data_IF_281907625343
#
_entry.id   IF_281907625343
#
_cell.length_a   1.000
_cell.length_b   1.000
_cell.length_c   1.000
_cell.angle_alpha   90.00
_cell.angle_beta   90.00
_cell.angle_gamma   90.00
#
_symmetry.space_group_name_H-M   'P 1'
#
loop_
_entity.id
_entity.type
_entity.pdbx_description
1 polymer ?
#
# COMPACT_ATOMS: atom_id res chain seq x y z
N UNK A 1 -7.27 50.66 -23.14
CA UNK A 1 -8.58 50.85 -22.98
C UNK A 1 -8.55 51.67 -21.29
N UNK A 2 -9.13 52.76 -21.66
CA UNK A 2 -9.31 54.11 -20.46
C UNK A 2 -10.81 53.55 -20.42
N UNK A 3 -10.72 53.46 -19.21
CA UNK A 3 -11.84 53.00 -18.20
C UNK A 3 -11.87 54.23 -16.99
N UNK A 4 -13.11 54.93 -17.47
CA UNK A 4 -13.13 56.46 -16.52
C UNK A 4 -14.06 55.97 -15.60
N UNK A 5 -13.62 56.06 -14.37
CA UNK A 5 -14.70 55.23 -12.89
C UNK A 5 -14.70 57.14 -12.10
N UNK A 6 -15.44 57.77 -11.89
CA UNK A 6 -15.15 58.99 -11.44
C UNK A 6 -13.88 60.11 -11.85
N UNK A 7 -14.62 61.20 -11.46
CA UNK A 7 -13.57 62.49 -11.57
C UNK A 7 -12.12 62.55 -10.93
N UNK A 8 -12.04 61.74 -10.10
CA UNK A 8 -10.76 61.73 -9.45
C UNK A 8 -9.83 60.53 -9.65
N UNK A 9 -9.71 59.70 -10.07
CA UNK A 9 -8.84 58.54 -10.36
C UNK A 9 -8.74 58.15 -11.91
N UNK A 10 -7.01 58.49 -12.60
CA UNK A 10 -7.68 58.13 -13.87
C UNK A 10 -6.26 57.26 -13.65
N UNK A 11 -6.68 55.48 -14.12
CA UNK A 11 -5.49 54.47 -14.57
C UNK A 11 -5.55 54.25 -15.58
N UNK A 12 -3.93 54.12 -15.77
CA UNK A 12 -3.02 53.91 -17.04
C UNK A 12 -2.80 52.62 -17.23
N UNK A 13 -3.45 51.87 -18.11
CA UNK A 13 -2.94 50.69 -18.08
C UNK A 13 -1.63 50.55 -19.21
N UNK A 14 -0.05 50.32 -19.26
CA UNK A 14 1.01 50.00 -19.87
C UNK A 14 1.53 48.91 -20.36
N UNK A 15 1.08 48.88 -21.12
CA UNK A 15 1.14 46.99 -21.96
C UNK A 15 2.48 47.04 -22.64
N UNK A 16 3.72 46.29 -22.02
CA UNK A 16 4.57 46.38 -22.58
C UNK A 16 5.28 44.71 -23.23
N UNK A 17 4.77 44.72 -24.51
CA UNK A 17 5.02 43.40 -25.52
C UNK A 17 6.67 43.08 -25.12
N UNK A 18 7.13 41.99 -24.91
CA UNK A 18 8.83 41.90 -24.83
C UNK A 18 8.76 40.58 -26.13
N UNK A 19 9.40 40.36 -26.56
CA UNK A 19 9.23 39.47 -27.96
C UNK A 19 9.98 37.80 -27.66
N UNK A 20 10.29 37.75 -26.46
CA UNK A 20 10.84 36.78 -25.89
C UNK A 20 10.96 35.89 -24.59
N UNK A 21 10.25 36.08 -24.07
CA UNK A 21 9.75 35.20 -22.87
C UNK A 21 8.49 34.83 -22.36
N UNK A 22 8.26 33.95 -22.20
CA UNK A 22 6.88 33.14 -21.42
C UNK A 22 6.42 33.74 -20.23
N UNK A 23 7.38 34.84 -19.54
CA UNK A 23 7.17 35.71 -18.16
C UNK A 23 5.98 36.43 -18.34
N UNK A 24 4.86 36.43 -17.70
CA UNK A 24 4.11 37.49 -17.45
C UNK A 24 4.53 38.37 -16.12
N UNK A 25 5.37 39.55 -16.54
CA UNK A 25 5.72 40.35 -15.22
C UNK A 25 3.87 41.11 -14.95
N UNK A 26 4.40 40.88 -13.42
CA UNK A 26 3.08 42.13 -12.74
C UNK A 26 2.85 43.55 -13.61
N UNK A 27 1.90 43.55 -13.48
CA UNK A 27 0.93 45.13 -14.00
C UNK A 27 1.16 46.12 -13.02
N UNK A 28 2.18 47.07 -12.81
CA UNK A 28 1.82 47.92 -12.52
C UNK A 28 1.14 49.51 -12.94
N UNK A 29 0.07 49.42 -11.66
CA UNK A 29 -0.84 50.42 -11.74
C UNK A 29 -0.14 51.73 -11.00
N UNK A 30 -0.38 53.03 -11.65
CA UNK A 30 0.14 54.32 -11.27
C UNK A 30 -1.32 54.81 -10.59
N UNK A 31 -1.48 55.25 -9.37
CA UNK A 31 -2.39 55.85 -9.07
C UNK A 31 -1.62 57.64 -8.32
N UNK A 32 -2.35 58.51 -8.70
CA UNK A 32 -2.49 59.67 -9.09
C UNK A 32 -3.10 59.94 -7.51
N UNK A 33 -2.33 60.76 -6.42
CA UNK A 33 -2.87 61.25 -4.77
C UNK A 33 -2.43 62.28 -5.22
N UNK A 34 -4.03 63.19 -4.64
CA UNK A 34 -4.09 64.44 -5.12
C UNK A 34 -2.98 65.42 -4.26
N UNK A 35 -1.70 65.02 -3.47
CA UNK A 35 -0.75 65.64 -2.96
C UNK A 35 0.78 65.48 -3.75
N UNK A 36 0.59 65.45 -5.28
CA UNK A 36 1.80 65.22 -6.23
C UNK A 36 2.95 63.87 -6.08
N UNK A 37 2.38 62.98 -4.76
CA UNK A 37 3.42 62.15 -4.59
C UNK A 37 2.72 60.25 -5.48
N UNK A 38 3.85 60.06 -6.29
CA UNK A 38 3.81 59.03 -7.22
C UNK A 38 3.94 57.59 -6.29
N UNK A 39 2.68 56.92 -5.88
CA UNK A 39 2.88 54.98 -5.61
C UNK A 39 2.70 54.79 -6.31
N UNK A 40 3.70 54.14 -6.32
CA UNK A 40 3.38 52.52 -7.20
C UNK A 40 3.05 51.59 -6.67
N UNK A 41 2.05 50.87 -6.51
CA UNK A 41 1.16 49.73 -6.14
C UNK A 41 1.69 48.59 -7.05
N UNK A 42 2.40 47.43 -6.41
CA UNK A 42 2.80 46.16 -6.76
C UNK A 42 1.28 45.41 -6.85
N UNK A 43 0.09 45.65 -7.83
CA UNK A 43 -0.63 44.43 -7.49
C UNK A 43 -0.97 43.18 -8.60
N UNK A 44 -0.14 41.93 -7.96
CA UNK A 44 -0.31 40.63 -8.51
C UNK A 44 -1.83 40.29 -9.19
N UNK A 45 -2.65 40.78 -9.96
CA UNK A 45 -3.76 40.44 -10.58
C UNK A 45 -3.59 38.87 -10.86
N UNK A 46 -4.52 38.38 -10.90
CA UNK A 46 -4.94 36.76 -11.45
C UNK A 46 -5.59 37.14 -12.49
N UNK A 47 -5.12 36.85 -13.66
CA UNK A 47 -5.89 36.76 -14.93
C UNK A 47 -6.51 35.77 -14.80
N UNK A 48 -7.65 35.26 -14.53
CA UNK A 48 -8.89 34.30 -14.88
C UNK A 48 -8.94 34.07 -16.19
N UNK A 49 -7.73 33.09 -16.52
CA UNK A 49 -8.22 32.22 -17.94
C UNK A 49 -9.10 31.45 -17.82
N UNK A 50 -9.98 31.17 -19.12
CA UNK A 50 -11.26 30.14 -18.90
C UNK A 50 -11.36 29.15 -18.74
N UNK A 51 -12.00 28.24 -18.18
CA UNK A 51 -12.59 27.08 -17.31
C UNK A 51 -12.05 26.06 -18.41
N UNK A 52 -10.97 26.25 -19.08
CA UNK A 52 -10.82 25.16 -20.30
C UNK A 52 -9.46 23.35 -19.58
N UNK A 53 -9.94 22.67 -19.00
CA UNK A 53 -9.16 21.65 -18.74
C UNK A 53 -8.44 22.14 -17.41
N UNK A 54 -9.26 21.95 -15.75
CA UNK A 54 -8.10 21.84 -14.93
C UNK A 54 -7.51 20.39 -14.89
N UNK A 55 -6.48 20.73 -14.58
CA UNK A 55 -5.89 19.23 -15.06
C UNK A 55 -6.28 18.41 -13.86
N UNK A 56 -6.54 17.09 -14.06
CA UNK A 56 -6.84 16.48 -12.99
C UNK A 56 -6.65 16.44 -11.26
N UNK A 57 -5.31 17.05 -11.10
CA UNK A 57 -4.54 17.26 -9.86
C UNK A 57 -5.64 18.51 -9.59
N UNK A 58 -5.26 19.56 -9.73
CA UNK A 58 -6.19 20.91 -9.54
C UNK A 58 -7.85 20.38 -9.47
N UNK A 59 -8.60 19.43 -10.28
CA UNK A 59 -9.74 19.20 -9.97
C UNK A 59 -9.82 18.47 -8.69
N UNK A 60 -9.15 18.10 -8.16
CA UNK A 60 -9.14 16.93 -7.51
C UNK A 60 -8.71 17.34 -5.90
N UNK A 61 -7.90 18.33 -6.45
CA UNK A 61 -7.37 19.62 -4.98
C UNK A 61 -8.24 20.66 -5.00
N UNK A 62 -9.75 21.03 -5.52
CA UNK A 62 -10.34 22.11 -5.20
C UNK A 62 -11.67 20.66 -4.35
N UNK A 63 -11.34 19.76 -4.23
CA UNK A 63 -12.79 19.04 -4.13
C UNK A 63 -12.46 19.21 -2.46
N UNK A 64 -13.74 19.47 -1.81
CA UNK A 64 -13.72 19.36 0.04
C UNK A 64 -13.48 17.97 0.41
N UNK A 65 -13.24 17.57 1.37
CA UNK A 65 -13.22 16.43 2.01
C UNK A 65 -13.92 15.26 1.90
N UNK A 66 -15.34 15.90 1.87
CA UNK A 66 -16.30 14.65 2.11
C UNK A 66 -16.44 14.70 0.09
N UNK A 67 -16.41 15.28 -0.85
CA UNK A 67 -16.62 15.27 -2.03
C UNK A 67 -15.50 14.13 -2.41
N UNK A 68 -14.27 14.17 -1.76
CA UNK A 68 -13.23 13.09 -2.28
C UNK A 68 -13.47 12.13 -1.46
N UNK A 69 -14.00 11.87 -0.53
CA UNK A 69 -14.71 11.02 0.28
C UNK A 69 -15.57 10.45 -0.86
N UNK A 70 -17.28 11.13 -1.47
CA UNK A 70 -17.53 10.23 -2.15
C UNK A 70 -17.50 9.85 -3.13
N UNK A 71 -16.28 10.20 -3.44
CA UNK A 71 -15.83 9.82 -5.34
C UNK A 71 -15.16 8.15 -4.80
N UNK A 72 -13.81 8.47 -3.64
CA UNK A 72 -13.24 7.26 -3.37
C UNK A 72 -14.56 6.14 -2.51
N UNK A 73 -15.83 6.31 -1.91
CA UNK A 73 -16.74 5.08 -1.59
C UNK A 73 -16.96 5.03 -2.78
N UNK A 74 -17.63 6.10 -4.02
CA UNK A 74 -18.24 5.49 -5.32
C UNK A 74 -17.39 4.46 -5.91
N UNK A 75 -16.43 4.30 -5.72
CA UNK A 75 -15.41 3.57 -6.50
C UNK A 75 -15.09 2.60 -5.86
N UNK A 76 -15.01 2.61 -4.30
CA UNK A 76 -15.07 1.23 -3.44
C UNK A 76 -16.58 0.07 -3.87
N UNK A 77 -17.46 1.46 -3.90
CA UNK A 77 -19.01 0.64 -4.23
C UNK A 77 -18.69 -0.14 -5.87
N UNK A 78 -18.67 0.07 -6.89
CA UNK A 78 -18.04 -0.15 -8.12
C UNK A 78 -17.53 -1.23 -8.30
N UNK A 79 -16.31 -1.21 -7.50
CA UNK A 79 -15.28 -2.38 -7.43
C UNK A 79 -15.74 -3.73 -6.38
N UNK A 80 -16.73 -3.24 -5.17
CA UNK A 80 -17.06 -4.39 -4.14
C UNK A 80 -18.10 -5.23 -5.36
N UNK A 81 -19.13 -4.22 -5.82
CA UNK A 81 -20.14 -5.17 -6.88
C UNK A 81 -19.92 -5.68 -7.60
N UNK A 82 -18.17 -5.39 -8.16
CA UNK A 82 -17.87 -6.43 -9.84
C UNK A 82 -17.35 -7.48 -9.14
N UNK A 83 -16.68 -7.31 -7.68
CA UNK A 83 -16.22 -8.34 -6.76
C UNK A 83 -17.35 -9.62 -6.62
N UNK A 84 -18.41 -8.84 -6.28
CA UNK A 84 -19.49 -9.58 -5.73
C UNK A 84 -20.36 -10.23 -7.29
N UNK A 85 -19.85 -9.80 -8.35
CA UNK A 85 -20.70 -10.33 -9.23
C UNK A 85 -19.64 -11.38 -10.23
N UNK A 86 -18.11 -11.27 -10.01
CA UNK A 86 -17.48 -11.58 -11.06
C UNK A 86 -16.06 -12.89 -10.73
N UNK A 87 -16.54 -12.77 -9.09
CA UNK A 87 -15.13 -13.46 -8.56
C UNK A 87 -15.27 -15.08 -8.38
N UNK A 88 -14.33 -15.95 -8.74
CA UNK A 88 -15.12 -16.97 -8.54
C UNK A 88 -14.61 -17.88 -7.16
N UNK A 89 -14.32 -16.81 -6.28
CA UNK A 89 -13.76 -17.47 -4.57
C UNK A 89 -14.75 -16.93 -3.68
N UNK A 90 -15.56 -17.65 -3.35
CA UNK A 90 -16.74 -17.47 -2.30
C UNK A 90 -16.53 -16.54 -1.38
N UNK A 91 -15.54 -16.51 -0.62
CA UNK A 91 -15.28 -15.51 0.38
C UNK A 91 -14.83 -13.87 -0.35
N UNK A 92 -15.11 -14.15 -1.72
CA UNK A 92 -14.20 -12.42 -2.35
C UNK A 92 -15.87 -12.25 -2.78
N UNK A 93 -16.74 -13.13 -3.64
CA UNK A 93 -17.99 -12.49 -3.97
C UNK A 93 -18.87 -12.15 -2.62
N UNK A 94 -18.94 -13.14 -1.42
CA UNK A 94 -19.48 -12.92 -0.14
C UNK A 94 -19.08 -11.76 0.09
N UNK A 95 -17.88 -11.24 0.50
CA UNK A 95 -17.07 -9.75 0.81
C UNK A 95 -17.76 -8.57 -0.24
N UNK A 96 -17.62 -9.11 -1.31
CA UNK A 96 -17.88 -8.14 -2.47
C UNK A 96 -19.45 -7.60 -2.15
N UNK A 97 -20.76 -8.63 -2.27
CA UNK A 97 -21.88 -7.89 -2.01
C UNK A 97 -22.67 -7.24 -0.88
N UNK A 98 -21.68 -7.99 0.37
CA UNK A 98 -21.70 -6.97 1.78
C UNK A 98 -21.81 -5.61 1.59
N UNK A 99 -19.99 -6.07 1.29
CA UNK A 99 -19.34 -4.22 1.23
C UNK A 99 -19.92 -2.92 0.32
N UNK A 100 -20.12 -4.14 -1.12
CA UNK A 100 -21.05 -3.06 -1.81
C UNK A 100 -22.27 -2.05 -0.67
N UNK A 101 -23.05 -3.30 -0.46
CA UNK A 101 -24.15 -2.18 0.31
C UNK A 101 -23.71 -0.57 1.27
N UNK A 102 -22.75 -1.63 2.06
CA UNK A 102 -21.74 -0.15 2.60
C UNK A 102 -21.53 0.63 2.23
N UNK A 103 -20.56 0.39 1.01
CA UNK A 103 -19.71 1.89 0.64
C UNK A 103 -20.74 2.67 -0.35
N UNK A 104 -22.05 1.90 -0.85
CA UNK A 104 -23.27 2.93 -1.49
C UNK A 104 -23.85 3.48 -0.45
N UNK A 105 -23.88 3.13 0.93
CA UNK A 105 -24.51 4.41 2.21
C UNK A 105 -23.30 5.16 2.04
N UNK A 106 -22.59 4.81 2.53
CA UNK A 106 -21.07 5.62 2.90
C UNK A 106 -21.34 6.93 1.42
N UNK A 107 -20.98 6.55 0.32
CA UNK A 107 -20.95 7.63 -1.25
C UNK A 107 -22.43 8.41 -0.60
N UNK A 108 -23.57 8.04 -0.61
CA UNK A 108 -24.95 8.38 -0.53
C UNK A 108 -24.69 9.42 0.69
N UNK A 109 -24.31 9.04 1.83
CA UNK A 109 -23.99 10.04 2.94
C UNK A 109 -22.84 11.47 2.76
N UNK A 110 -22.10 11.24 1.97
CA UNK A 110 -20.93 11.67 2.06
C UNK A 110 -21.36 12.88 0.55
N UNK A 111 -21.71 12.25 -0.38
CA UNK A 111 -22.62 13.38 -1.25
C UNK A 111 -23.75 14.47 -0.83
N UNK A 112 -24.66 13.52 0.48
CA UNK A 112 -25.91 14.31 0.67
C UNK A 112 -25.66 15.64 1.80
N UNK A 113 -24.28 14.95 2.38
CA UNK A 113 -23.28 15.77 3.12
C UNK A 113 -22.42 16.95 2.90
N UNK A 114 -22.38 16.88 1.32
CA UNK A 114 -21.33 18.06 0.53
C UNK A 114 -21.29 19.34 0.86
N UNK A 115 -22.57 19.82 1.47
CA UNK A 115 -23.00 21.22 1.28
C UNK A 115 -23.25 21.54 3.21
N UNK A 116 -22.48 20.93 4.14
CA UNK A 116 -22.74 21.21 5.24
C UNK A 116 -21.50 21.67 6.05
N UNK A 117 -20.99 22.94 6.33
CA UNK A 117 -19.83 23.03 7.44
C UNK A 117 -19.99 21.84 8.78
N UNK A 118 -19.13 21.00 8.63
CA UNK A 118 -19.42 19.93 9.36
C UNK A 118 -17.81 19.74 9.80
N UNK A 119 -18.09 19.30 11.24
CA UNK A 119 -16.92 19.23 11.97
C UNK A 119 -15.86 17.62 11.52
N UNK A 120 -14.64 17.74 11.66
CA UNK A 120 -13.89 16.66 11.09
C UNK A 120 -13.79 15.19 11.90
N UNK A 121 -14.79 15.27 12.71
CA UNK A 121 -15.01 14.08 13.01
C UNK A 121 -16.34 13.49 12.90
N UNK A 122 -17.33 13.90 11.61
CA UNK A 122 -18.27 13.10 10.48
C UNK A 122 -17.33 11.91 10.26
N UNK A 123 -16.49 12.93 9.42
CA UNK A 123 -15.28 11.76 8.25
C UNK A 123 -14.80 10.60 9.12
N UNK A 124 -14.45 11.16 10.07
CA UNK A 124 -13.55 9.84 11.03
C UNK A 124 -14.74 8.61 11.28
N UNK A 125 -15.92 9.18 12.04
CA UNK A 125 -17.47 7.96 12.09
C UNK A 125 -17.76 7.53 11.10
N UNK A 126 -17.82 8.51 10.23
CA UNK A 126 -18.06 7.11 8.51
C UNK A 126 -17.04 6.37 8.10
N UNK A 127 -15.92 6.72 8.41
CA UNK A 127 -14.77 5.78 8.07
C UNK A 127 -14.59 4.82 9.03
N UNK A 128 -15.29 5.01 10.54
CA UNK A 128 -15.20 3.72 11.19
C UNK A 128 -16.66 2.92 11.19
N UNK A 129 -17.91 3.19 10.58
CA UNK A 129 -18.68 2.92 10.36
C UNK A 129 -18.52 1.79 8.75
N UNK A 130 -17.96 1.95 8.24
CA UNK A 130 -17.35 1.42 7.01
C UNK A 130 -16.28 0.60 7.36
N UNK A 131 -15.51 0.56 8.27
CA UNK A 131 -14.52 -0.30 8.60
C UNK A 131 -15.14 -1.24 9.39
N UNK A 132 -16.65 -0.97 9.78
CA UNK A 132 -17.19 -2.33 10.81
C UNK A 132 -18.02 -2.75 9.56
N UNK A 133 -18.82 -1.82 8.61
CA UNK A 133 -19.65 -2.51 7.74
C UNK A 133 -18.68 -3.52 6.01
N UNK A 134 -17.75 -2.92 6.13
CA UNK A 134 -16.99 -3.48 5.08
C UNK A 134 -15.76 -4.28 5.45
N UNK A 135 -15.33 -4.71 6.82
CA UNK A 135 -14.17 -5.04 7.33
C UNK A 135 -14.93 -6.30 8.03
N UNK A 136 -14.57 -5.86 9.64
CA UNK A 136 -15.68 -6.80 10.40
C UNK A 136 -17.11 -7.49 10.88
N UNK A 137 -18.14 -6.83 9.68
CA UNK A 137 -19.24 -7.48 9.31
C UNK A 137 -18.94 -8.85 8.32
N UNK A 138 -17.87 -8.89 7.32
CA UNK A 138 -17.98 -9.68 6.47
C UNK A 138 -16.87 -10.71 6.98
N UNK A 139 -15.88 -10.22 7.81
CA UNK A 139 -15.15 -11.24 8.58
C UNK A 139 -15.80 -12.43 9.76
N UNK A 140 -16.59 -11.19 10.40
CA UNK A 140 -17.06 -12.53 11.05
C UNK A 140 -18.24 -13.34 10.64
N UNK A 141 -19.08 -13.03 9.04
CA UNK A 141 -20.14 -14.09 8.62
C UNK A 141 -19.49 -14.84 8.31
N UNK A 142 -18.02 -14.84 7.32
CA UNK A 142 -17.08 -15.63 6.97
C UNK A 142 -16.39 -16.54 8.03
N UNK A 143 -16.27 -16.17 9.01
CA UNK A 143 -15.46 -17.27 10.04
C UNK A 143 -16.73 -18.03 10.15
N UNK A 144 -17.54 -17.26 10.73
CA UNK A 144 -18.53 -18.04 11.02
C UNK A 144 -19.54 -19.30 10.15
N UNK A 145 -19.55 -18.93 8.60
CA UNK A 145 -20.18 -20.03 7.63
C UNK A 145 -18.64 -20.74 7.65
N UNK A 146 -17.47 -20.63 7.34
CA UNK A 146 -15.99 -21.58 7.80
C UNK A 146 -16.14 -22.31 9.21
N UNK A 147 -16.97 -22.07 10.05
CA UNK A 147 -16.83 -23.25 11.14
C UNK A 147 -18.18 -24.20 11.17
N UNK A 148 -18.86 -23.33 10.34
CA UNK A 148 -20.23 -24.48 10.68
C UNK A 148 -20.31 -25.25 9.62
N UNK A 149 -19.57 -24.65 8.44
CA UNK A 149 -19.34 -25.50 7.12
C UNK A 149 -18.41 -26.23 6.98
N UNK A 150 -17.73 -26.73 7.66
CA UNK A 150 -16.29 -27.36 7.70
C UNK A 150 -15.60 -27.19 6.49
N UNK A 151 -15.87 -25.72 5.68
CA UNK A 151 -15.08 -26.09 4.90
C UNK A 151 -14.21 -24.87 4.31
N UNK A 152 -13.24 -25.16 3.83
CA UNK A 152 -12.15 -24.00 2.84
C UNK A 152 -12.86 -23.03 2.46
N UNK A 153 -13.85 -23.35 1.67
CA UNK A 153 -14.60 -22.19 0.48
C UNK A 153 -14.56 -20.88 1.41
N UNK A 154 -14.60 -20.78 2.39
CA UNK A 154 -15.07 -19.18 2.93
C UNK A 154 -13.35 -18.65 3.48
N UNK A 155 -12.29 -18.90 3.06
CA UNK A 155 -11.70 -18.44 3.19
C UNK A 155 -10.61 -18.40 1.87
N UNK A 156 -9.55 -17.78 2.05
CA UNK A 156 -8.36 -17.73 1.15
C UNK A 156 -7.40 -18.80 1.72
N UNK A 157 -7.10 -19.38 -0.01
CA UNK A 157 -6.18 -20.60 0.65
C UNK A 157 -4.74 -20.38 1.37
N UNK A 158 -4.41 -19.14 1.20
CA UNK A 158 -3.49 -18.73 2.40
C UNK A 158 -3.45 -18.90 3.80
N UNK A 159 -4.69 -18.77 3.90
CA UNK A 159 -5.09 -18.83 5.26
C UNK A 159 -5.50 -20.41 6.00
N UNK A 160 -5.33 -21.46 5.05
CA UNK A 160 -5.04 -22.82 5.31
C UNK A 160 -3.82 -23.21 5.00
N UNK A 161 -2.77 -22.47 4.14
CA UNK A 161 -1.45 -22.98 4.38
C UNK A 161 -0.52 -22.21 5.51
N UNK A 162 -1.31 -21.30 6.33
CA UNK A 162 -0.60 -20.34 7.29
C UNK A 162 -1.37 -21.27 8.25
N UNK A 163 -2.62 -21.77 8.41
CA UNK A 163 -2.94 -22.70 9.73
C UNK A 163 -2.27 -24.21 10.08
N UNK A 164 -1.97 -24.72 8.20
CA UNK A 164 -1.25 -25.93 8.36
C UNK A 164 0.24 -25.46 8.68
N UNK A 165 0.84 -24.47 8.68
CA UNK A 165 2.90 -24.37 8.72
C UNK A 165 2.09 -24.16 10.17
N UNK A 166 1.33 -23.55 11.31
CA UNK A 166 1.66 -23.47 12.21
C UNK A 166 1.40 -24.99 13.53
N UNK A 167 0.95 -26.29 12.48
CA UNK A 167 0.26 -27.62 12.86
C UNK A 167 1.76 -28.03 12.76
N UNK A 168 2.37 -27.78 11.90
CA UNK A 168 3.45 -28.47 11.20
C UNK A 168 4.58 -27.86 11.90
N UNK A 169 4.70 -26.58 12.35
CA UNK A 169 5.61 -25.73 13.82
C UNK A 169 5.72 -26.86 15.10
N UNK A 170 4.24 -26.95 15.30
CA UNK A 170 3.82 -27.76 16.60
C UNK A 170 4.83 -29.52 16.59
N UNK A 171 4.30 -29.70 15.55
CA UNK A 171 4.43 -31.11 15.35
C UNK A 171 5.54 -31.78 14.60
N UNK A 172 6.17 -30.98 13.95
CA UNK A 172 7.25 -31.31 13.03
C UNK A 172 8.76 -30.72 13.71
N UNK A 173 8.30 -29.68 14.42
CA UNK A 173 9.27 -28.49 14.52
C UNK A 173 9.49 -27.03 13.63
N UNK A 174 8.47 -27.10 12.46
CA UNK A 174 9.15 -26.26 11.40
C UNK A 174 7.90 -26.44 10.71
N UNK A 175 8.01 -25.37 9.59
CA UNK A 175 6.66 -24.83 8.67
C UNK A 175 6.93 -25.82 7.67
N UNK A 176 7.95 -26.14 6.78
CA UNK A 176 8.83 -26.53 5.65
C UNK A 176 8.83 -28.11 5.36
N UNK A 177 7.66 -28.44 4.88
CA UNK A 177 7.30 -29.74 4.96
C UNK A 177 7.36 -30.44 3.55
N UNK A 178 7.17 -29.57 2.46
CA UNK A 178 6.77 -29.95 0.95
C UNK A 178 8.66 -29.75 0.20
N UNK A 179 8.68 -30.28 -0.72
CA UNK A 179 9.86 -29.90 -1.09
C UNK A 179 9.89 -31.21 -2.95
N UNK A 180 10.15 -30.24 -3.69
CA UNK A 180 10.16 -31.33 -4.99
C UNK A 180 11.97 -32.19 -5.26
N UNK A 181 11.70 -33.41 -5.18
CA UNK A 181 13.05 -34.39 -6.01
C UNK A 181 12.82 -35.41 -6.85
N UNK A 182 13.65 -34.69 -7.78
CA UNK A 182 13.45 -35.73 -9.65
C UNK A 182 11.99 -35.67 -10.06
N UNK A 183 11.59 -34.89 -9.96
CA UNK A 183 10.21 -34.38 -10.55
C UNK A 183 8.84 -34.73 -9.77
N UNK A 184 9.37 -35.22 -8.73
CA UNK A 184 8.02 -35.52 -7.30
C UNK A 184 8.19 -34.66 -6.36
N UNK A 185 7.22 -34.45 -6.18
CA UNK A 185 6.61 -33.81 -4.83
C UNK A 185 7.05 -34.63 -3.71
N UNK A 186 7.74 -34.28 -2.54
CA UNK A 186 7.79 -35.17 -1.19
C UNK A 186 6.96 -34.03 -0.09
N UNK A 187 6.96 -34.87 0.70
CA UNK A 187 6.04 -34.32 2.18
C UNK A 187 4.60 -34.73 1.78
N UNK A 188 4.20 -34.11 2.93
CA UNK A 188 2.80 -34.20 3.35
C UNK A 188 1.88 -33.55 2.34
N UNK A 189 1.51 -34.45 1.23
CA UNK A 189 0.44 -33.76 0.26
C UNK A 189 -0.95 -34.65 0.64
N UNK A 190 -1.92 -34.21 1.07
CA UNK A 190 -3.50 -34.96 1.44
C UNK A 190 -4.64 -34.94 0.61
N UNK A 191 -4.39 -34.87 -0.56
CA UNK A 191 -5.35 -34.74 -1.81
C UNK A 191 -5.99 -33.42 -1.92
N UNK A 192 -4.85 -32.05 -1.76
CA UNK A 192 -5.35 -30.49 -1.85
C UNK A 192 -4.30 -30.36 -2.87
N UNK A 193 -4.50 -29.28 -3.90
CA UNK A 193 -4.01 -29.01 -4.77
C UNK A 193 -2.13 -28.82 -4.17
N UNK A 194 -1.35 -29.38 -5.50
CA UNK A 194 -0.34 -29.15 -4.75
C UNK A 194 0.68 -28.23 -4.42
N UNK A 195 0.42 -26.94 -5.02
CA UNK A 195 0.48 -25.69 -4.74
C UNK A 195 0.35 -25.56 -2.62
N UNK A 196 -0.43 -25.48 -2.47
CA UNK A 196 -1.12 -25.39 -1.23
C UNK A 196 -0.65 -26.44 0.05
N UNK A 197 1.05 -27.49 -0.93
CA UNK A 197 1.94 -27.87 0.44
C UNK A 197 2.94 -27.06 0.50
N UNK A 198 3.09 -25.92 -0.69
CA UNK A 198 3.84 -25.26 -0.41
C UNK A 198 3.75 -24.35 0.87
N UNK A 199 4.59 -23.75 1.49
CA UNK A 199 4.39 -22.44 2.55
C UNK A 199 5.61 -21.65 2.15
N UNK A 200 5.40 -20.44 1.11
CA UNK A 200 5.79 -19.65 0.44
C UNK A 200 6.45 -18.34 1.19
N UNK A 201 6.44 -18.44 2.62
CA UNK A 201 6.65 -17.55 3.43
C UNK A 201 7.92 -17.88 4.28
N UNK A 202 8.25 -16.94 5.33
CA UNK A 202 9.44 -16.84 6.12
C UNK A 202 8.83 -17.37 6.96
N UNK A 203 9.57 -18.14 8.22
CA UNK A 203 8.70 -18.49 9.25
C UNK A 203 8.41 -17.97 10.29
N UNK A 204 8.10 -16.55 10.01
CA UNK A 204 7.75 -16.13 11.62
C UNK A 204 5.95 -15.71 10.96
N UNK A 205 5.79 -16.05 9.75
CA UNK A 205 4.40 -15.95 8.96
C UNK A 205 3.71 -17.24 9.62
N UNK A 206 4.24 -18.44 10.12
CA UNK A 206 3.37 -19.44 10.97
C UNK A 206 2.86 -19.08 12.04
N UNK A 207 3.17 -17.95 12.40
CA UNK A 207 2.46 -17.58 14.54
C UNK A 207 1.35 -17.39 14.10
N UNK A 208 0.62 -16.80 12.75
CA UNK A 208 -0.26 -16.65 12.41
C UNK A 208 -1.10 -17.93 12.58
N UNK A 209 -0.53 -18.60 11.96
CA UNK A 209 -1.35 -20.53 12.11
C UNK A 209 -1.26 -20.53 13.79
N UNK A 210 -0.21 -20.76 14.66
CA UNK A 210 -0.26 -21.55 15.91
C UNK A 210 -1.24 -21.37 16.77
N UNK A 211 -2.18 -20.21 16.82
CA UNK A 211 -3.05 -19.96 17.74
C UNK A 211 -4.46 -21.24 17.50
N UNK A 212 -4.20 -21.58 16.36
CA UNK A 212 -5.28 -22.89 15.61
C UNK A 212 -4.76 -23.75 15.90
N UNK A 213 -3.44 -24.25 15.50
CA UNK A 213 -2.63 -25.24 16.05
C UNK A 213 -2.35 -26.07 17.57
N UNK A 214 -2.77 -24.87 18.34
CA UNK A 214 -2.85 -25.13 19.87
C UNK A 214 -4.26 -25.23 20.40
N UNK A 215 -5.26 -25.12 19.51
CA UNK A 215 -6.56 -24.60 20.19
C UNK A 215 -7.34 -25.84 19.96
N UNK A 216 -7.53 -26.95 21.09
CA UNK A 216 -8.07 -28.08 21.18
C UNK A 216 -9.43 -28.31 20.45
N UNK A 217 -10.01 -27.25 20.02
CA UNK A 217 -11.50 -26.86 19.93
C UNK A 217 -11.77 -26.11 18.07
N UNK A 218 -10.74 -25.55 18.10
CA UNK A 218 -10.76 -25.05 16.65
C UNK A 218 -11.28 -23.44 17.14
N UNK A 219 -11.78 -22.89 18.16
CA UNK A 219 -12.07 -21.33 17.69
C UNK A 219 -12.16 -20.89 17.15
N UNK A 220 -13.35 -19.71 16.93
CA UNK A 220 -13.64 -18.81 15.95
C UNK A 220 -12.38 -17.89 15.94
N UNK A 221 -11.78 -17.89 17.05
CA UNK A 221 -10.74 -16.66 17.29
C UNK A 221 -9.43 -17.11 17.11
N UNK A 222 -9.35 -18.66 16.59
CA UNK A 222 -8.19 -18.87 16.21
C UNK A 222 -8.07 -18.83 14.77
N UNK A 223 -8.90 -18.76 14.37
CA UNK A 223 -9.14 -18.80 12.55
C UNK A 223 -7.91 -17.62 12.05
N UNK A 224 -7.03 -17.80 11.10
CA UNK A 224 -5.64 -16.94 10.58
C UNK A 224 -6.44 -16.26 10.38
N UNK A 225 -6.91 -15.49 9.87
CA UNK A 225 -7.70 -14.13 9.30
C UNK A 225 -7.75 -13.63 10.03
N UNK A 226 -8.44 -14.08 11.30
CA UNK A 226 -8.97 -13.33 12.89
C UNK A 226 -7.46 -12.50 13.31
N UNK A 227 -6.49 -13.57 13.48
CA UNK A 227 -5.17 -13.13 13.95
C UNK A 227 -4.66 -12.18 13.23
N UNK A 228 -4.55 -12.44 11.75
CA UNK A 228 -3.28 -11.88 10.82
C UNK A 228 -4.12 -10.31 11.03
N UNK A 229 -6.06 -10.04 10.73
CA UNK A 229 -6.75 -8.74 11.20
C UNK A 229 -6.08 -8.02 12.04
N UNK A 230 -6.22 -9.34 13.66
CA UNK A 230 -6.18 -8.23 14.67
C UNK A 230 -4.68 -7.72 14.73
N UNK A 231 -4.14 -8.41 14.34
CA UNK A 231 -2.13 -8.11 14.60
C UNK A 231 -1.99 -6.93 13.19
N UNK A 232 -2.44 -6.66 12.30
CA UNK A 232 -2.58 -5.78 11.65
C UNK A 232 -3.24 -4.60 12.16
N UNK A 233 -4.16 -4.81 12.37
CA UNK A 233 -5.34 -3.55 13.79
C UNK A 233 -4.27 -2.84 14.85
N UNK A 234 -3.60 -3.55 15.45
CA UNK A 234 -2.74 -3.70 16.74
C UNK A 234 -1.62 -2.51 15.93
N UNK A 235 -1.14 -3.61 14.88
CA UNK A 235 0.21 -2.54 14.25
C UNK A 235 0.25 -1.13 13.83
N UNK A 236 -0.98 -1.54 12.85
CA UNK A 236 -0.96 0.11 12.44
C UNK A 236 -1.82 1.06 13.22
N UNK A 237 -2.61 0.26 13.97
CA UNK A 237 -3.18 1.11 15.25
C UNK A 237 -1.82 2.32 16.23
N UNK A 238 -1.12 1.14 16.73
CA UNK A 238 0.19 1.85 17.10
C UNK A 238 0.84 2.59 16.06
N UNK A 239 1.47 2.51 14.70
CA UNK A 239 1.98 3.27 14.02
C UNK A 239 0.83 4.46 13.67
N UNK A 240 -0.60 4.31 13.67
CA UNK A 240 -1.35 5.85 13.64
C UNK A 240 -1.09 6.77 15.16
N UNK A 241 -0.73 6.07 16.29
CA UNK A 241 -0.97 6.65 17.62
C UNK A 241 0.55 7.57 17.75
N UNK A 242 1.39 6.77 17.21
CA UNK A 242 2.80 6.89 17.64
C UNK A 242 3.37 8.39 16.31
N UNK A 243 2.13 8.42 15.36
CA UNK A 243 3.00 8.65 14.30
C UNK A 243 2.25 10.38 14.15
N UNK A 244 3.78 11.25 13.67
CA UNK A 244 2.95 12.84 14.28
C UNK A 244 2.41 13.63 12.90
N UNK A 245 1.75 12.59 12.28
CA UNK A 245 1.15 13.56 11.03
C UNK A 245 -0.25 13.51 11.21
N UNK A 246 -0.65 15.04 10.92
CA UNK A 246 -1.97 15.39 10.80
C UNK A 246 -3.31 14.73 11.02
N UNK A 247 -4.53 14.75 11.46
CA UNK A 247 -5.93 13.85 11.45
C UNK A 247 -6.08 13.39 10.33
N UNK A 248 -6.08 14.56 9.23
CA UNK A 248 -6.20 14.16 8.01
C UNK A 248 -5.25 12.96 7.32
N UNK A 249 -4.51 13.44 7.19
CA UNK A 249 -3.41 12.64 6.89
C UNK A 249 -2.81 10.92 7.75
N UNK A 250 -3.57 11.18 9.35
CA UNK A 250 -4.03 9.32 9.84
C UNK A 250 -5.72 8.75 9.24
N UNK A 251 -6.49 9.98 9.42
CA UNK A 251 -7.53 8.96 8.81
C UNK A 251 -7.41 8.39 7.33
N UNK A 252 -6.49 9.42 5.70
CA UNK A 252 -6.22 8.94 4.40
C UNK A 252 -5.29 7.79 4.40
N UNK A 253 -4.55 7.52 5.92
CA UNK A 253 -3.52 6.30 5.57
C UNK A 253 -4.56 4.74 6.07
N UNK A 254 -5.27 5.31 6.99
CA UNK A 254 -6.53 4.14 7.55
C UNK A 254 -7.27 3.89 5.97
N UNK A 255 -7.91 4.91 5.87
CA UNK A 255 -8.66 4.38 4.54
C UNK A 255 -8.09 3.52 3.18
N UNK A 256 -6.76 3.93 3.28
CA UNK A 256 -5.95 3.20 2.50
C UNK A 256 -5.58 1.33 2.45
N UNK A 257 -4.97 1.46 3.24
CA UNK A 257 -4.54 0.34 3.84
C UNK A 257 -5.86 -0.33 4.70
N UNK A 258 -7.00 -0.06 5.26
CA UNK A 258 -7.82 -1.12 6.47
C UNK A 258 -9.25 -0.65 5.75
N UNK A 259 -9.67 0.67 4.68
CA UNK A 259 -11.17 0.92 5.26
C UNK A 259 -11.84 0.19 3.91
N UNK A 260 -10.89 0.61 2.77
CA UNK A 260 -11.00 0.76 1.18
C UNK A 260 -10.39 -0.55 0.68
N UNK A 261 -11.68 -0.92 -0.40
CA UNK A 261 -11.33 -2.41 -0.87
C UNK A 261 -10.25 -2.88 -1.41
N UNK A 262 -9.09 -2.24 -1.19
CA UNK A 262 -7.62 -2.89 -1.17
C UNK A 262 -7.15 -3.24 0.01
N UNK A 263 -7.66 -2.79 1.16
CA UNK A 263 -7.36 -3.28 2.33
C UNK A 263 -8.30 -4.44 2.87
N UNK A 264 -9.53 -3.64 3.00
CA UNK A 264 -11.02 -4.25 3.25
C UNK A 264 -10.96 -5.80 2.85
N UNK A 265 -10.89 -6.12 1.71
CA UNK A 265 -11.21 -7.32 1.25
C UNK A 265 -9.95 -8.24 1.74
N UNK A 266 -9.12 -8.05 1.81
CA UNK A 266 -7.62 -8.70 2.51
C UNK A 266 -7.97 -9.17 3.78
N UNK A 267 -8.27 -7.92 5.09
CA UNK A 267 -8.58 -8.11 6.28
C UNK A 267 -9.73 -8.93 6.13
N UNK A 268 -10.51 -9.27 5.39
CA UNK A 268 -11.80 -9.75 5.45
C UNK A 268 -11.70 -11.34 5.07
N UNK A 269 -11.01 -11.21 4.25
CA UNK A 269 -10.63 -13.11 3.17
C UNK A 269 -10.03 -13.58 3.81
N UNK A 270 -8.67 -12.70 4.42
CA UNK A 270 -7.51 -13.36 5.06
C UNK A 270 -5.98 -13.16 4.40
N UNK A 271 -6.19 -12.08 3.58
CA UNK A 271 -4.88 -11.65 3.42
C UNK A 271 -3.61 -11.45 4.08
N UNK A 272 -2.71 -12.33 3.54
CA UNK A 272 -1.31 -12.09 4.05
C UNK A 272 -0.53 -11.09 4.15
N UNK A 273 -0.53 -10.58 3.17
CA UNK A 273 0.06 -8.69 3.13
C UNK A 273 -0.23 -8.01 4.53
N UNK A 274 -1.07 -8.26 4.60
CA UNK A 274 -1.99 -7.22 5.55
C UNK A 274 -0.98 -6.27 6.96
N UNK A 275 -0.46 -7.69 8.22
CA UNK A 275 0.65 -7.31 8.38
C UNK A 275 1.61 -7.06 8.13
N UNK A 276 2.16 -7.31 6.77
CA UNK A 276 3.41 -6.25 6.77
C UNK A 276 3.04 -5.52 6.32
N UNK A 277 2.15 -4.94 5.72
CA UNK A 277 2.21 -3.17 5.17
C UNK A 277 1.85 -2.34 6.40
N UNK A 278 1.56 -3.19 7.64
CA UNK A 278 0.92 -2.32 8.72
C UNK A 278 2.13 -1.95 9.48
N UNK A 279 3.26 -3.27 9.26
CA UNK A 279 4.92 -3.05 9.79
C UNK A 279 5.71 -1.96 9.31
N UNK A 280 5.41 -2.02 7.50
CA UNK A 280 5.62 -1.42 7.02
C UNK A 280 5.53 0.18 7.33
N UNK A 281 4.57 0.21 7.66
CA UNK A 281 4.02 1.86 7.85
C UNK A 281 4.82 2.44 9.31
N UNK A 282 4.50 1.51 10.30
CA UNK A 282 5.04 1.16 11.39
C UNK A 282 6.89 1.78 11.24
N UNK A 283 7.18 0.94 10.60
CA UNK A 283 8.73 1.26 10.56
C UNK A 283 9.05 2.84 10.13
N UNK A 284 8.35 3.00 8.80
CA UNK A 284 8.07 4.73 8.81
C UNK A 284 8.11 5.92 9.46
N UNK A 285 6.92 5.35 10.61
CA UNK A 285 6.78 6.40 12.01
C UNK A 285 8.10 5.74 12.85
N UNK A 286 8.76 4.81 12.84
CA UNK A 286 9.82 4.40 13.69
C UNK A 286 10.98 5.26 12.95
N UNK A 287 11.12 4.91 11.85
CA UNK A 287 11.99 6.67 11.03
C UNK A 287 11.74 7.59 11.74
N UNK A 288 10.58 8.12 11.76
CA UNK A 288 10.49 9.57 11.58
C UNK A 288 10.87 10.08 13.30
N UNK A 289 10.53 8.76 14.33
CA UNK A 289 10.86 9.25 16.02
C UNK A 289 12.25 8.84 15.92
N UNK A 290 12.98 8.87 14.98
CA UNK A 290 14.52 8.55 14.70
C UNK A 290 15.21 7.68 16.26
N UNK A 291 14.39 6.32 15.81
CA UNK A 291 14.51 5.05 17.15
C UNK A 291 14.97 3.93 16.00
N UNK A 292 16.63 4.20 15.57
CA UNK A 292 17.28 3.36 14.66
C UNK A 292 17.11 1.66 15.27
N UNK A 293 17.33 1.72 16.58
CA UNK A 293 17.35 0.38 17.21
C UNK A 293 16.01 -0.54 17.10
N UNK A 294 14.79 0.32 17.24
CA UNK A 294 13.64 0.00 17.17
C UNK A 294 13.19 0.09 15.35
N UNK A 295 13.58 0.67 14.70
CA UNK A 295 13.18 0.34 13.32
C UNK A 295 13.88 -0.58 13.08
N UNK A 296 15.05 -0.60 13.49
CA UNK A 296 15.55 -2.54 12.64
C UNK A 296 14.80 -3.79 13.34
N UNK A 297 14.22 -3.82 14.38
CA UNK A 297 13.60 -4.46 14.82
C UNK A 297 12.70 -4.91 14.02
N UNK A 298 11.72 -3.75 13.98
CA UNK A 298 10.36 -3.37 13.08
C UNK A 298 10.37 -4.51 11.21
N UNK A 299 11.61 -3.78 11.03
CA UNK A 299 12.03 -4.55 9.68
C UNK A 299 12.58 -5.17 9.72
N UNK A 300 13.40 -6.14 11.25
CA UNK A 300 13.59 -7.46 10.86
C UNK A 300 12.52 -8.46 11.04
N UNK A 301 11.58 -7.91 11.93
CA UNK A 301 10.05 -8.49 11.96
C UNK A 301 9.27 -8.80 10.77
N UNK A 302 8.96 -7.78 10.17
CA UNK A 302 8.61 -7.14 8.76
C UNK A 302 9.43 -8.55 7.89
N UNK A 303 10.62 -8.41 7.21
CA UNK A 303 11.47 -9.08 6.45
C UNK A 303 11.37 -11.09 6.73
N UNK A 304 11.53 -11.10 8.01
CA UNK A 304 10.98 -12.52 8.57
C UNK A 304 9.49 -13.34 8.05
N UNK A 305 8.51 -12.50 7.95
CA UNK A 305 7.73 -12.86 7.50
C UNK A 305 7.25 -13.50 5.71
N UNK A 306 8.11 -12.43 4.95
CA UNK A 306 7.85 -12.53 3.36
C UNK A 306 8.51 -11.82 2.88
N UNK A 307 9.12 -11.85 1.57
CA UNK A 307 9.92 -11.42 0.55
C UNK A 307 9.19 -10.22 0.27
N UNK A 308 8.08 -10.20 0.13
CA UNK A 308 7.36 -8.41 -0.18
C UNK A 308 7.55 -7.47 0.79
N UNK A 309 8.22 -7.92 1.81
CA UNK A 309 8.70 -7.11 2.94
C UNK A 309 10.26 -6.30 2.78
N UNK A 310 10.88 -7.14 2.00
CA UNK A 310 12.47 -6.76 1.71
C UNK A 310 12.60 -5.54 0.79
N UNK A 311 11.42 -5.11 -0.31
CA UNK A 311 11.60 -3.58 -1.02
C UNK A 311 11.58 -2.73 -0.01
N UNK A 312 10.56 -2.72 0.74
CA UNK A 312 10.53 -1.24 1.51
C UNK A 312 11.13 -1.57 2.86
N UNK A 313 11.54 -2.45 3.42
CA UNK A 313 12.98 -2.46 4.41
C UNK A 313 14.01 -2.28 3.94
N UNK A 314 14.43 -2.58 2.63
CA UNK A 314 15.80 -1.76 2.11
C UNK A 314 15.63 -1.03 1.89
N UNK A 315 14.53 0.09 1.46
CA UNK A 315 14.62 1.20 1.07
C UNK A 315 14.46 2.40 2.52
N UNK A 316 13.69 1.66 3.64
CA UNK A 316 13.56 2.86 4.74
C UNK A 316 15.11 2.63 5.49
N UNK A 317 16.10 1.56 5.34
CA UNK A 317 17.13 1.28 6.16
C UNK A 317 17.94 2.69 5.19
N UNK A 318 17.90 2.63 3.95
CA UNK A 318 18.53 3.26 3.09
C UNK A 318 17.99 5.21 3.81
N UNK A 319 17.18 5.22 3.80
CA UNK A 319 16.40 6.28 4.20
C UNK A 319 17.14 6.62 5.98
N UNK A 320 17.38 5.43 6.58
CA UNK A 320 17.91 5.69 8.15
C UNK A 320 19.73 6.52 7.88
N UNK A 321 19.82 5.78 6.90
CA UNK A 321 21.13 6.16 6.17
C UNK A 321 21.45 7.52 5.90
N UNK A 322 20.44 7.83 5.25
CA UNK A 322 19.90 9.55 4.67
C UNK A 322 19.79 10.40 5.74
N UNK A 323 18.99 10.72 6.28
CA UNK A 323 18.34 10.60 7.20
C UNK A 323 18.98 10.79 8.41
N UNK A 324 19.25 10.07 9.22
CA UNK A 324 20.25 9.70 10.75
C UNK A 324 21.47 9.38 11.09
N UNK A 325 21.98 8.96 9.53
CA UNK A 325 23.41 8.98 9.33
C UNK A 325 24.25 7.40 9.46
N UNK A 326 25.43 7.14 8.49
CA UNK A 326 25.32 5.76 8.61
C UNK A 326 25.67 5.03 10.27
N UNK A 327 25.81 5.62 11.28
CA UNK A 327 25.92 4.71 12.63
C UNK A 327 24.65 4.53 12.83
N UNK A 328 23.46 5.32 12.50
CA UNK A 328 22.45 5.01 13.20
C UNK A 328 21.84 3.90 11.84
N UNK A 329 21.91 4.06 10.94
CA UNK A 329 21.69 2.91 10.25
C UNK A 329 22.09 1.71 10.10
N UNK A 330 23.50 1.76 10.68
CA UNK A 330 24.84 0.44 11.20
C UNK A 330 23.78 -0.62 12.16
N UNK A 331 23.52 0.20 13.43
CA UNK A 331 22.42 -0.01 14.31
C UNK A 331 20.93 -0.88 13.61
N UNK A 332 20.36 0.26 12.77
CA UNK A 332 19.03 -0.44 12.57
C UNK A 332 18.92 -1.90 11.64
N UNK A 333 20.41 -1.85 10.62
CA UNK A 333 20.70 -3.11 10.03
C UNK A 333 21.26 -4.43 10.53
N UNK A 334 22.26 -4.03 11.72
CA UNK A 334 22.91 -5.26 13.15
C UNK A 334 21.21 -5.57 13.29
N UNK A 335 20.25 -5.13 14.19
CA UNK A 335 19.07 -5.50 14.39
C UNK A 335 18.22 -6.08 13.50
N UNK A 336 18.39 -5.50 12.57
CA UNK A 336 17.28 -6.08 11.11
C UNK A 336 17.57 -7.73 11.15
N UNK A 337 19.09 -7.65 10.85
CA UNK A 337 19.94 -8.57 10.12
C UNK A 337 20.35 -9.89 12.06
N UNK A 338 20.08 -9.85 13.01
CA UNK A 338 19.67 -10.10 14.03
C UNK A 338 18.94 -10.89 13.92
N UNK A 339 17.73 -10.01 14.07
CA UNK A 339 16.25 -10.52 13.87
C UNK A 339 15.72 -11.71 13.08
N UNK A 340 16.12 -11.11 11.74
CA UNK A 340 15.96 -12.37 10.99
C UNK A 340 16.94 -13.73 10.83
N UNK A 341 17.90 -13.17 11.01
CA UNK A 341 18.91 -14.59 11.48
C UNK A 341 18.01 -15.43 12.81
N UNK A 342 17.84 -14.68 14.08
CA UNK A 342 17.37 -15.47 14.70
C UNK A 342 16.40 -16.04 14.95
N UNK A 343 15.55 -15.56 13.62
CA UNK A 343 14.09 -16.38 13.40
C UNK A 343 13.94 -17.35 12.55
N UNK A 344 14.95 -17.46 11.51
CA UNK A 344 14.94 -17.81 9.57
C UNK A 344 15.79 -18.84 10.46
N UNK A 345 17.31 -18.42 10.83
CA UNK A 345 18.37 -19.90 10.66
C UNK A 345 18.29 -20.88 11.24
N UNK A 346 16.91 -21.36 12.01
CA UNK A 346 16.99 -22.64 12.69
C UNK A 346 16.52 -23.42 11.84
N UNK A 347 15.28 -22.57 11.39
CA UNK A 347 14.15 -23.53 10.64
C UNK A 347 15.59 -24.04 9.14
N UNK A 348 15.77 -22.84 8.30
CA UNK A 348 16.96 -23.09 7.39
C UNK A 348 17.73 -24.53 7.75
N UNK A 349 18.69 -24.31 8.62
CA UNK A 349 19.45 -24.90 9.33
C UNK A 349 18.74 -26.68 9.76
N UNK A 350 17.73 -26.45 9.79
CA UNK A 350 16.78 -28.06 10.04
C UNK A 350 16.96 -28.71 9.02
N UNK A 351 16.48 -27.87 7.75
CA UNK A 351 15.53 -28.29 6.56
C UNK A 351 16.20 -27.22 5.21
N UNK A 352 17.29 -27.27 4.74
CA UNK A 352 17.91 -26.24 4.28
C UNK A 352 17.15 -26.19 2.75
N UNK A 353 16.78 -27.38 2.27
CA UNK A 353 16.53 -27.78 0.76
C UNK A 353 14.84 -27.18 0.89
N UNK A 354 14.28 -27.69 1.80
CA UNK A 354 12.88 -27.39 1.93
C UNK A 354 12.43 -26.12 2.38
N UNK A 355 13.25 -25.52 2.83
CA UNK A 355 13.13 -23.61 3.11
C UNK A 355 13.50 -23.29 1.66
N UNK A 356 14.68 -23.50 0.81
CA UNK A 356 15.17 -22.83 -0.25
C UNK A 356 13.71 -23.30 -0.87
N UNK A 357 13.47 -24.46 -1.49
CA UNK A 357 12.22 -24.35 -2.29
C UNK A 357 10.73 -24.13 -1.92
N UNK A 358 10.35 -23.47 -0.83
CA UNK A 358 9.33 -22.47 -0.29
C UNK A 358 9.11 -21.50 -0.90
N UNK A 359 10.77 -20.53 -0.25
CA UNK A 359 10.93 -19.58 0.63
C UNK A 359 11.02 -18.82 -0.77
N UNK A 360 11.91 -19.40 -1.64
CA UNK A 360 12.27 -18.97 -2.79
C UNK A 360 11.93 -19.48 -4.51
N UNK A 361 11.98 -21.02 -4.55
CA UNK A 361 12.04 -21.46 -5.98
C UNK A 361 10.87 -21.59 -6.52
N UNK A 362 9.37 -21.75 -5.03
CA UNK A 362 8.07 -21.49 -5.26
C UNK A 362 7.66 -20.39 -5.52
N UNK A 363 7.89 -19.24 -5.04
CA UNK A 363 7.42 -18.42 -5.49
C UNK A 363 8.35 -17.56 -6.58
N UNK A 364 8.99 -18.46 -7.39
CA UNK A 364 9.75 -18.12 -8.51
C UNK A 364 9.25 -18.85 -9.66
N UNK A 365 8.77 -19.82 -9.52
CA UNK A 365 7.78 -20.54 -10.78
C UNK A 365 8.99 -21.62 -10.79
N UNK A 366 10.25 -21.95 -9.87
CA UNK A 366 10.87 -22.77 -10.47
C UNK A 366 10.83 -24.34 -9.47
N UNK A 367 9.89 -24.96 -8.34
CA UNK A 367 9.30 -25.16 -8.33
C UNK A 367 8.77 -26.54 -8.48
N UNK A 368 8.72 -26.65 -9.72
CA UNK A 368 7.94 -27.44 -10.69
C UNK A 368 6.88 -27.49 -10.61
N UNK A 369 5.92 -26.48 -9.65
CA UNK A 369 4.62 -26.70 -9.44
C UNK A 369 3.67 -25.31 -9.54
N UNK A 370 2.92 -25.42 -10.53
CA UNK A 370 2.37 -24.20 -10.94
C UNK A 370 1.71 -23.47 -10.06
N UNK A 371 2.20 -22.24 -10.34
CA UNK A 371 2.21 -21.34 -8.88
C UNK A 371 0.15 -21.05 -9.74
N UNK A 372 -0.92 -20.67 -8.61
CA UNK A 372 -2.05 -20.21 -9.41
C UNK A 372 -2.51 -18.83 -9.27
N UNK A 373 -1.76 -17.97 -9.28
CA UNK A 373 -1.55 -16.69 -9.11
C UNK A 373 -1.42 -16.16 -10.88
N UNK A 374 -2.76 -16.18 -11.20
CA UNK A 374 -2.92 -15.83 -12.97
C UNK A 374 -3.60 -14.57 -13.10
N UNK A 375 -3.58 -13.54 -12.67
CA UNK A 375 -4.58 -12.54 -12.68
C UNK A 375 -3.89 -11.81 -13.87
N UNK A 376 -4.74 -11.48 -15.46
CA UNK A 376 -4.22 -10.96 -16.48
C UNK A 376 -3.78 -9.57 -16.62
N UNK A 377 -2.53 -9.98 -15.88
CA UNK A 377 -1.80 -8.76 -16.15
C UNK A 377 -0.43 -8.50 -16.87
N UNK A 378 -0.09 -8.03 -17.52
CA UNK A 378 1.22 -7.74 -18.96
C UNK A 378 2.00 -8.78 -18.67
N UNK A 379 3.25 -9.11 -17.92
CA UNK A 379 3.70 -10.24 -17.71
C UNK A 379 3.05 -11.48 -17.45
N UNK A 380 1.91 -11.80 -17.07
CA UNK A 380 1.50 -13.01 -17.13
C UNK A 380 0.87 -13.30 -18.50
N UNK A 381 0.17 -12.36 -19.31
CA UNK A 381 -0.15 -12.69 -20.30
C UNK A 381 0.70 -13.34 -21.68
N UNK A 382 1.82 -11.87 -21.44
CA UNK A 382 3.05 -12.53 -22.53
C UNK A 382 3.76 -13.80 -21.85
N UNK A 383 4.10 -13.85 -20.62
CA UNK A 383 4.73 -15.94 -20.20
C UNK A 383 3.70 -16.71 -20.54
N UNK A 384 1.94 -16.21 -20.69
CA UNK A 384 1.18 -17.38 -21.17
C UNK A 384 1.26 -17.82 -22.34
N UNK A 385 1.17 -16.42 -23.36
CA UNK A 385 1.39 -16.69 -24.83
C UNK A 385 2.75 -17.22 -24.92
N UNK A 386 3.93 -16.51 -24.24
CA UNK A 386 5.16 -17.24 -24.96
C UNK A 386 6.65 -17.98 -23.75
N UNK A 387 5.33 -19.26 -23.29
CA UNK A 387 6.65 -19.41 -22.05
C UNK A 387 7.80 -19.77 -21.56
N UNK A 388 8.74 -19.49 -23.20
CA UNK A 388 10.21 -19.20 -22.94
C UNK A 388 10.54 -17.28 -21.83
N UNK A 389 9.56 -16.70 -22.04
CA UNK A 389 9.42 -15.81 -21.82
C UNK A 389 8.91 -15.65 -19.88
N UNK A 390 9.01 -16.72 -19.29
CA UNK A 390 9.19 -16.60 -17.66
C UNK A 390 10.30 -16.74 -17.59
N UNK A 391 11.43 -17.19 -18.25
CA UNK A 391 12.71 -16.91 -18.23
C UNK A 391 13.41 -15.77 -18.43
N UNK A 392 13.35 -15.02 -19.57
CA UNK A 392 13.71 -13.83 -19.73
C UNK A 392 13.14 -12.56 -19.31
N UNK A 393 11.70 -12.60 -19.60
CA UNK A 393 11.26 -11.02 -18.73
C UNK A 393 11.52 -10.44 -17.28
N UNK A 394 11.98 -11.31 -16.15
CA UNK A 394 12.17 -11.19 -15.38
C UNK A 394 14.15 -10.56 -15.55
N UNK A 395 14.87 -11.32 -16.16
CA UNK A 395 15.94 -10.62 -16.11
C UNK A 395 16.16 -8.95 -17.17
N UNK A 396 15.00 -9.01 -18.35
CA UNK A 396 15.20 -7.83 -19.15
C UNK A 396 14.35 -6.63 -17.87
N UNK A 397 13.63 -6.95 -17.58
CA UNK A 397 13.20 -6.24 -15.94
C UNK A 397 13.94 -5.77 -15.18
N UNK A 398 14.90 -6.91 -14.77
CA UNK A 398 15.63 -6.26 -13.64
C UNK A 398 16.68 -5.35 -14.45
N UNK A 399 17.73 -5.97 -16.25
CA UNK A 399 18.15 -4.80 -16.19
C UNK A 399 17.99 -3.88 -16.71
N UNK A 400 16.95 -3.37 -17.38
CA UNK A 400 16.06 -2.12 -17.67
C UNK A 400 15.69 -1.32 -16.74
N UNK A 401 15.30 -1.82 -15.76
CA UNK A 401 14.44 -1.47 -14.76
C UNK A 401 15.71 -0.88 -13.49
N UNK A 402 17.33 -1.39 -13.67
CA UNK A 402 18.42 -0.87 -12.63
C UNK A 402 18.96 0.02 -13.27
N UNK A 403 18.89 -0.33 -14.93
CA UNK A 403 19.37 1.19 -15.67
C UNK A 403 18.88 2.44 -15.57
N UNK A 404 17.44 2.43 -15.75
CA UNK A 404 16.49 3.07 -15.69
C UNK A 404 16.61 4.16 -14.25
N UNK A 405 16.70 2.79 -13.29
CA UNK A 405 16.51 3.43 -11.44
C UNK A 405 18.02 4.15 -11.52
N UNK A 406 18.98 3.71 -11.99
CA UNK A 406 20.60 4.24 -11.85
C UNK A 406 20.76 5.41 -12.27
N UNK A 407 19.80 5.76 -13.76
CA UNK A 407 20.01 7.20 -14.74
C UNK A 407 19.06 7.79 -14.01
N UNK A 408 18.05 7.44 -13.34
CA UNK A 408 17.47 8.30 -12.76
C UNK A 408 17.97 9.09 -11.23
N UNK A 409 18.90 7.80 -10.71
CA UNK A 409 19.09 8.45 -9.14
C UNK A 409 20.23 9.24 -9.54
N UNK A 410 21.04 9.19 -10.80
CA UNK A 410 22.13 10.35 -11.15
C UNK A 410 21.99 11.59 -10.90
N UNK A 411 20.72 11.75 -11.46
CA UNK A 411 19.93 12.88 -11.96
C UNK A 411 19.50 13.76 -10.84
N UNK A 412 18.66 13.00 -10.23
CA UNK A 412 17.99 13.28 -9.07
C UNK A 412 18.24 12.49 -7.78
N UNK A 413 19.34 13.01 -7.14
CA UNK A 413 19.56 12.48 -5.82
C UNK A 413 18.60 12.34 -4.75
N UNK A 414 18.21 10.89 -3.96
CA UNK A 414 17.55 10.75 -3.33
C UNK A 414 17.68 11.60 -1.52
N UNK A 415 16.93 12.28 -1.48
CA UNK A 415 16.86 13.45 -0.26
C UNK A 415 15.34 13.33 0.48
N UNK A 416 14.54 12.67 0.01
CA UNK A 416 13.43 12.50 1.15
C UNK A 416 12.74 11.23 1.25
N UNK A 417 12.23 11.36 2.37
CA UNK A 417 11.30 9.77 2.45
C UNK A 417 9.96 9.69 1.68
N UNK A 418 9.33 11.16 1.15
CA UNK A 418 8.49 10.91 0.14
C UNK A 418 8.90 10.42 -1.07
N UNK A 419 9.98 11.20 -1.88
CA UNK A 419 10.59 10.58 -3.14
C UNK A 419 11.27 8.94 -2.82
N UNK A 420 11.74 8.59 -1.80
CA UNK A 420 12.16 7.28 -1.54
C UNK A 420 10.62 6.46 -2.36
N UNK A 421 9.46 6.90 -1.31
CA UNK A 421 8.50 5.96 -1.14
C UNK A 421 7.75 5.87 -2.82
N UNK A 422 7.53 6.94 -3.36
CA UNK A 422 7.64 6.87 -4.89
C UNK A 422 8.11 6.22 -5.69
N UNK A 423 9.42 6.28 -5.56
CA UNK A 423 10.23 5.27 -6.22
C UNK A 423 10.09 3.30 -5.81
N UNK A 424 9.79 3.57 -4.78
CA UNK A 424 9.18 2.38 -4.59
C UNK A 424 8.24 1.90 -4.75
N UNK A 425 7.15 2.65 -4.63
CA UNK A 425 5.71 2.19 -5.71
C UNK A 425 5.67 2.03 -6.87
N UNK A 426 6.61 2.87 -7.57
CA UNK A 426 6.76 2.15 -9.61
C UNK A 426 7.81 1.04 -9.46
N UNK A 427 8.66 1.26 -8.52
CA UNK A 427 9.58 0.18 -8.68
C UNK A 427 8.53 -1.57 -8.17
N UNK A 428 7.51 -1.34 -7.22
CA UNK A 428 6.49 -2.39 -7.07
C UNK A 428 5.46 -2.74 -8.43
N UNK A 429 5.22 -1.55 -8.31
CA UNK A 429 4.15 -1.72 -9.39
C UNK A 429 5.11 -1.81 -10.79
N UNK A 430 5.59 -1.79 -11.02
CA UNK A 430 6.71 -2.24 -12.20
C UNK A 430 6.58 -3.92 -12.14
N UNK A 431 7.36 -4.45 -11.16
CA UNK A 431 7.58 -5.81 -10.91
C UNK A 431 6.21 -6.63 -10.69
N UNK A 432 4.85 -6.17 -10.40
CA UNK A 432 4.03 -6.91 -10.10
C UNK A 432 3.54 -6.79 -11.57
N UNK A 433 2.87 -5.71 -12.72
CA UNK A 433 2.54 -5.90 -13.66
C UNK A 433 3.41 -6.70 -15.02
N UNK A 434 5.00 -6.67 -14.38
CA UNK A 434 6.00 -7.61 -15.50
C UNK A 434 6.05 -9.05 -15.12
N UNK A 435 5.69 -9.63 -13.78
CA UNK A 435 5.63 -10.92 -12.95
C UNK A 435 5.12 -12.26 -13.56
N UNK A 436 5.72 -13.39 -14.18
CA UNK A 436 5.15 -14.32 -14.74
C UNK A 436 3.35 -14.39 -13.92
N UNK A 437 3.60 -14.83 -12.57
CA UNK A 437 2.99 -15.57 -11.74
C UNK A 437 2.69 -14.31 -10.81
N UNK A 438 1.34 -13.31 -10.78
CA UNK A 438 1.21 -12.21 -10.14
C UNK A 438 -0.54 -12.24 -9.96
N UNK A 439 -1.13 -11.63 -8.54
CA UNK A 439 -1.99 -11.20 -8.30
C UNK A 439 -2.60 -9.69 -8.33
N UNK A 440 -3.79 -9.52 -8.49
CA UNK A 440 -3.86 -8.19 -8.41
C UNK A 440 -4.08 -7.21 -7.01
N UNK A 441 -4.13 -8.11 -6.34
CA UNK A 441 -4.16 -7.97 -4.62
C UNK A 441 -3.15 -7.35 -4.56
N UNK A 442 -1.68 -7.95 -5.22
CA UNK A 442 -0.31 -7.28 -4.71
C UNK A 442 -0.40 -5.52 -5.15
N UNK A 443 -1.15 -4.94 -5.82
CA UNK A 443 -1.50 -3.52 -6.50
C UNK A 443 -1.66 -2.48 -4.73
N UNK A 444 -2.40 -3.23 -3.68
CA UNK A 444 -2.23 -2.90 -2.53
C UNK A 444 -0.75 -1.93 -1.83
N UNK A 445 0.23 -2.66 -2.50
CA UNK A 445 1.76 -2.34 -2.23
C UNK A 445 2.09 -0.86 -2.98
N UNK A 446 2.10 -0.82 -4.08
CA UNK A 446 2.46 0.74 -4.65
C UNK A 446 0.87 1.22 -4.31
N UNK A 447 -0.08 1.35 -4.40
CA UNK A 447 -0.84 1.99 -3.34
C UNK A 447 -0.45 2.80 -2.45
N UNK A 448 -0.40 2.05 -1.73
CA UNK A 448 -0.38 2.03 0.29
C UNK A 448 0.94 3.08 -0.20
N UNK A 449 2.26 2.82 -0.73
CA UNK A 449 3.34 3.41 -0.96
C UNK A 449 3.31 4.58 -1.40
N UNK A 450 2.08 5.04 -2.47
CA UNK A 450 2.21 6.23 -2.91
C UNK A 450 1.58 7.09 -2.10
N UNK A 451 0.24 6.54 -1.36
CA UNK A 451 -0.18 6.95 -0.08
C UNK A 451 0.25 7.72 0.63
N UNK A 452 1.26 7.04 1.40
CA UNK A 452 2.51 7.41 2.10
C UNK A 452 3.39 8.16 1.59
N UNK A 453 3.73 8.22 0.70
CA UNK A 453 4.43 9.18 0.58
C UNK A 453 4.16 10.69 0.22
N UNK A 454 2.56 11.11 -0.68
CA UNK A 454 1.83 11.78 -0.27
C UNK A 454 1.89 12.67 1.52
N UNK A 455 1.38 11.10 2.54
CA UNK A 455 1.63 11.79 3.49
C UNK A 455 3.04 12.31 4.40
N UNK A 456 4.20 11.87 4.01
CA UNK A 456 5.35 11.81 4.56
C UNK A 456 6.03 12.82 3.76
N UNK A 457 5.24 13.89 3.05
CA UNK A 457 6.15 14.93 2.19
C UNK A 457 5.93 15.91 2.74
N UNK A 458 7.10 16.61 2.90
CA UNK A 458 7.40 17.81 3.70
C UNK A 458 7.22 19.25 3.11
N UNK A 459 7.08 20.29 3.91
CA UNK A 459 7.35 21.67 3.20
C UNK A 459 8.08 21.92 2.15
N UNK A 460 8.88 21.42 2.14
CA UNK A 460 10.49 21.97 1.68
C UNK A 460 10.39 21.11 0.13
N UNK A 461 9.72 19.70 0.56
CA UNK A 461 9.45 18.89 -1.16
C UNK A 461 8.46 19.77 -2.06
N UNK A 462 7.40 20.65 -1.15
CA UNK A 462 6.13 21.25 -1.76
C UNK A 462 6.92 22.51 -2.83
N UNK A 463 8.05 22.75 -2.23
CA UNK A 463 8.38 24.05 -2.92
C UNK A 463 9.94 23.90 -4.35
N UNK A 464 9.88 22.17 -3.93
CA UNK A 464 10.86 21.98 -5.06
C UNK A 464 9.87 21.83 -6.37
N UNK A 465 8.13 21.52 -6.15
CA UNK A 465 7.74 21.03 -7.10
C UNK A 465 7.13 22.09 -8.18
N UNK A 466 6.99 23.32 -6.89
CA UNK A 466 6.30 24.30 -7.58
C UNK A 466 7.01 25.60 -8.12
N UNK A 467 8.77 25.21 -8.05
CA UNK A 467 9.48 25.59 -8.92
C UNK A 467 9.94 25.47 -10.14
#
# INVERSE_FOLDING_TARGET
LIEHRSREDLIIFVNYETRHSHRIRPVEFMKHDGNNEMIISHYAGRIMTPPDKLPLRAWWGSLHGEGRDAIVYLIAFVFSLGMGMLSKEPAQWHWGFISAGTYAVATTYSLLSGGAKRVPSHRTILAALVFLGAVVVPLGLEVQWRHVGGTQQFAQPEVWVIEQSGQHVVIDGGPYVAFFSHGVLHGRVTGEPQYQAFFPYFPLMSVFGLPRALSPGQSQLTDARVVMSMATIVVMGLGLWFSRISRAKKLLVAQALCILPTGALFLSTGGDDMPILALGFLSLVVLERRQPLLLGVVCGIAVSTKLTAWPLASAVLLMCAITLGRRAASVALAATTTMFLGISLPYFVRSPRAFLENVFAFPLGLAGVDSPAASPLPGHLITSAWPVMKHILPVIVVLVGSYLLLRYLRRSPITSVSQTLNIVAVVALVVIATASATRMGYLIYPINYAVWASVFRTSTDQLILDA
#
